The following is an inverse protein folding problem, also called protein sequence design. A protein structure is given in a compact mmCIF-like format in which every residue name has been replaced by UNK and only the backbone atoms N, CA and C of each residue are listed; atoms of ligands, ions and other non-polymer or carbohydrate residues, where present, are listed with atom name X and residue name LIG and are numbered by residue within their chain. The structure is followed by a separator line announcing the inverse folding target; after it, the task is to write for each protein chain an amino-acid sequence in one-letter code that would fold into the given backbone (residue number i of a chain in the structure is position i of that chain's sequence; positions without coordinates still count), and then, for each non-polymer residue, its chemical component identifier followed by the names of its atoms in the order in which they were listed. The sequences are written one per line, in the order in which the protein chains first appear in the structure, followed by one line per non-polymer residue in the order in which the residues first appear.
data_IF_617759695929
#
_entry.id   IF_617759695929
#
_cell.length_a   1.000
_cell.length_b   1.000
_cell.length_c   1.000
_cell.angle_alpha   90.00
_cell.angle_beta   90.00
_cell.angle_gamma   90.00
#
_symmetry.space_group_name_H-M   'P 1'
#
loop_
_entity.id
_entity.type
_entity.pdbx_description
1 polymer ?
#
# COMPACT_ATOMS: atom_id res chain seq x y z
N UNK A 1 -18.60 34.06 -52.82
CA UNK A 1 -20.09 33.48 -53.22
C UNK A 1 -19.40 31.76 -53.22
N UNK A 2 -20.16 31.31 -52.15
CA UNK A 2 -21.44 31.53 -51.49
C UNK A 2 -21.80 30.55 -50.44
N UNK A 3 -21.94 30.97 -49.17
CA UNK A 3 -23.08 30.10 -48.60
C UNK A 3 -23.91 29.08 -48.47
N UNK A 4 -24.80 28.83 -48.09
CA UNK A 4 -25.63 27.50 -47.58
C UNK A 4 -25.53 26.53 -47.91
N UNK A 5 -26.28 25.50 -47.05
CA UNK A 5 -27.03 25.43 -46.15
C UNK A 5 -27.38 23.95 -45.42
N UNK A 6 -27.53 24.04 -43.99
CA UNK A 6 -28.17 22.68 -43.65
C UNK A 6 -30.11 23.12 -43.72
N UNK A 7 -30.57 22.40 -43.42
CA UNK A 7 -31.20 21.76 -42.37
C UNK A 7 -32.05 20.44 -42.33
N UNK A 8 -32.21 20.18 -41.17
CA UNK A 8 -33.34 19.12 -40.61
C UNK A 8 -33.96 17.75 -40.90
N UNK A 9 -34.78 17.40 -39.76
CA UNK A 9 -35.68 16.40 -40.27
C UNK A 9 -35.01 15.11 -39.54
N UNK A 10 -35.54 14.44 -37.79
CA UNK A 10 -37.01 14.68 -37.72
C UNK A 10 -37.59 13.11 -37.53
N UNK A 11 -37.73 12.59 -36.71
CA UNK A 11 -38.10 11.39 -36.45
C UNK A 11 -37.86 10.24 -34.93
N UNK A 12 -38.67 11.30 -34.05
CA UNK A 12 -39.10 10.48 -32.84
C UNK A 12 -40.38 9.05 -33.32
N UNK A 13 -40.23 8.03 -32.95
CA UNK A 13 -40.91 6.87 -32.82
C UNK A 13 -41.05 5.93 -31.27
N UNK A 14 -41.96 6.57 -30.47
CA UNK A 14 -43.27 6.24 -30.69
C UNK A 14 -42.86 4.39 -30.15
N UNK A 15 -42.97 4.38 -28.85
CA UNK A 15 -43.29 2.80 -27.80
C UNK A 15 -44.15 3.12 -27.12
N UNK A 16 -45.36 2.91 -27.24
CA UNK A 16 -46.76 3.07 -26.60
C UNK A 16 -47.02 1.56 -26.52
N UNK A 17 -46.96 0.62 -25.66
CA UNK A 17 -48.59 0.16 -25.16
C UNK A 17 -48.32 -0.23 -23.76
N UNK A 18 -48.80 -0.13 -22.68
CA UNK A 18 -49.14 -0.98 -21.58
C UNK A 18 -50.42 -1.59 -21.55
N UNK A 19 -49.85 -3.29 -21.63
CA UNK A 19 -50.83 -4.14 -21.56
C UNK A 19 -51.10 -5.15 -20.10
N UNK A 20 -52.23 -4.93 -19.27
CA UNK A 20 -52.60 -5.77 -18.63
C UNK A 20 -53.19 -7.25 -18.51
N UNK A 21 -52.67 -8.29 -17.70
CA UNK A 21 -53.39 -9.45 -18.17
C UNK A 21 -52.87 -10.66 -17.52
N UNK A 22 -53.63 -10.59 -16.51
CA UNK A 22 -53.80 -12.27 -15.69
C UNK A 22 -52.83 -13.47 -14.92
N UNK A 23 -52.59 -13.73 -13.84
CA UNK A 23 -52.44 -14.41 -13.06
C UNK A 23 -53.22 -15.75 -13.84
N UNK A 24 -52.57 -16.83 -13.69
CA UNK A 24 -53.29 -18.56 -13.66
C UNK A 24 -52.38 -18.60 -12.21
N UNK A 25 -53.20 -19.56 -11.36
CA UNK A 25 -52.48 -20.33 -10.20
C UNK A 25 -51.90 -21.46 -10.60
N UNK A 26 -51.18 -21.78 -8.81
CA UNK A 26 -50.34 -22.71 -9.31
C UNK A 26 -50.89 -24.23 -9.20
N UNK A 27 -50.14 -25.37 -9.71
CA UNK A 27 -50.42 -26.73 -9.80
C UNK A 27 -49.23 -27.02 -9.77
N UNK A 28 -48.74 -27.58 -8.84
CA UNK A 28 -47.36 -27.96 -8.18
C UNK A 28 -46.55 -29.18 -9.30
N UNK A 29 -44.82 -28.77 -9.66
CA UNK A 29 -44.17 -30.44 -9.36
C UNK A 29 -42.69 -29.91 -8.77
N UNK A 30 -42.88 -30.61 -8.00
CA UNK A 30 -41.27 -31.18 -7.13
C UNK A 30 -40.48 -31.97 -7.63
N UNK A 31 -39.59 -31.76 -8.42
CA UNK A 31 -38.14 -32.77 -8.28
C UNK A 31 -36.90 -31.96 -9.05
N UNK A 32 -36.10 -31.89 -8.40
CA UNK A 32 -34.33 -32.23 -8.95
C UNK A 32 -34.05 -30.81 -10.43
N UNK A 33 -34.03 -30.09 -9.75
CA UNK A 33 -33.03 -29.01 -10.25
C UNK A 33 -32.30 -27.58 -9.15
N UNK A 34 -31.55 -28.02 -8.63
CA UNK A 34 -31.13 -27.08 -7.82
C UNK A 34 -29.18 -27.31 -8.46
N UNK A 35 -29.12 -26.98 -9.21
CA UNK A 35 -27.50 -27.40 -9.89
C UNK A 35 -27.18 -25.37 -10.68
N UNK A 36 -28.01 -24.74 -10.51
CA UNK A 36 -27.77 -23.39 -11.37
C UNK A 36 -28.65 -22.69 -11.01
N UNK A 37 -29.33 -21.79 -9.97
CA UNK A 37 -29.70 -20.34 -10.07
C UNK A 37 -29.15 -19.17 -10.17
N UNK A 38 -29.16 -18.49 -11.23
CA UNK A 38 -28.97 -17.33 -11.93
C UNK A 38 -29.93 -16.53 -10.89
N UNK A 39 -28.83 -15.22 -9.73
CA UNK A 39 -29.32 -14.64 -8.58
C UNK A 39 -28.96 -13.33 -9.10
N UNK A 40 -30.33 -12.45 -9.56
CA UNK A 40 -29.95 -11.25 -9.24
C UNK A 40 -30.53 -10.76 -7.93
N UNK A 41 -29.87 -11.18 -6.86
CA UNK A 41 -29.94 -10.56 -5.70
C UNK A 41 -29.98 -8.97 -5.76
N UNK A 42 -30.57 -7.66 -6.03
CA UNK A 42 -30.24 -6.49 -5.60
C UNK A 42 -29.31 -5.90 -4.25
N UNK A 43 -28.04 -5.66 -5.18
CA UNK A 43 -26.81 -5.38 -4.09
C UNK A 43 -27.50 -4.11 -2.92
N UNK A 44 -27.55 -4.97 -2.29
CA UNK A 44 -27.53 -4.23 -0.50
C UNK A 44 -26.62 -3.39 -0.68
N UNK A 45 -26.55 -1.83 -0.49
CA UNK A 45 -25.62 -1.03 -0.53
C UNK A 45 -24.65 -1.84 1.11
N UNK A 46 -23.42 -2.00 1.05
CA UNK A 46 -22.48 -2.71 2.26
C UNK A 46 -22.54 -1.39 2.50
N UNK A 47 -23.10 -1.44 4.10
CA UNK A 47 -23.27 0.08 5.02
C UNK A 47 -21.66 -1.04 5.39
N UNK A 48 -20.50 -0.23 5.82
CA UNK A 48 -19.58 -0.41 6.69
C UNK A 48 -19.90 -0.59 7.94
N UNK A 49 -19.38 -1.49 8.38
CA UNK A 49 -20.54 -1.64 9.73
C UNK A 49 -19.85 -0.31 10.73
N UNK A 50 -21.18 0.04 11.42
CA UNK A 50 -21.16 0.88 12.15
C UNK A 50 -19.83 0.69 13.07
N UNK A 51 -18.88 2.28 13.20
CA UNK A 51 -17.60 1.81 13.88
C UNK A 51 -18.08 2.11 15.25
N UNK A 52 -18.41 0.99 16.05
CA UNK A 52 -18.11 0.46 17.34
C UNK A 52 -16.83 0.12 17.68
N UNK A 53 -15.92 0.65 17.15
CA UNK A 53 -14.13 0.97 17.22
C UNK A 53 -14.55 1.80 18.96
N UNK A 54 -14.69 1.08 19.42
CA UNK A 54 -14.52 1.29 20.65
C UNK A 54 -12.55 1.38 20.84
N UNK A 55 -12.29 2.39 20.95
CA UNK A 55 -10.86 2.74 20.92
C UNK A 55 -10.53 3.38 22.17
N UNK A 56 -10.35 2.04 23.00
CA UNK A 56 -9.87 1.59 24.57
C UNK A 56 -8.48 1.53 23.70
N UNK A 57 -7.52 2.48 24.15
CA UNK A 57 -6.20 2.45 23.88
C UNK A 57 -5.32 1.14 24.50
N UNK A 58 -6.07 -0.13 24.52
CA UNK A 58 -5.36 -1.24 24.39
C UNK A 58 -3.98 -1.29 24.06
N UNK A 59 -2.90 -0.88 24.08
CA UNK A 59 -2.12 -1.14 24.07
C UNK A 59 -1.46 -2.38 24.90
N UNK A 60 -0.97 -3.25 23.77
CA UNK A 60 -0.72 -4.43 24.35
C UNK A 60 0.33 -4.47 25.33
N UNK A 61 0.67 -4.76 26.25
CA UNK A 61 2.59 -4.87 27.30
C UNK A 61 3.21 -5.45 26.35
N UNK A 62 4.47 -4.78 25.93
CA UNK A 62 5.50 -5.28 25.25
C UNK A 62 6.13 -5.80 25.87
N UNK A 63 6.52 -6.95 25.17
CA UNK A 63 7.45 -7.93 25.33
C UNK A 63 8.42 -7.56 25.81
N UNK A 64 9.37 -8.34 27.06
CA UNK A 64 10.58 -7.66 27.60
C UNK A 64 11.90 -7.44 26.21
N UNK A 65 11.45 -8.24 25.49
CA UNK A 65 12.43 -8.29 24.59
C UNK A 65 12.15 -6.82 23.39
N UNK A 66 10.64 -6.62 22.79
CA UNK A 66 10.71 -5.19 22.78
C UNK A 66 11.61 -3.77 22.77
N UNK A 67 11.22 -3.87 24.50
CA UNK A 67 12.05 -2.54 25.18
C UNK A 67 13.29 -2.87 24.34
N UNK A 68 14.24 -3.80 24.34
CA UNK A 68 15.56 -3.21 24.09
C UNK A 68 15.99 -3.15 22.77
N UNK A 69 15.25 -3.58 22.02
CA UNK A 69 15.38 -3.03 20.35
C UNK A 69 14.66 -2.12 20.07
N UNK A 70 13.82 -1.40 21.11
CA UNK A 70 13.04 -0.34 20.81
C UNK A 70 14.25 1.03 21.39
N UNK A 71 15.01 0.61 22.43
CA UNK A 71 16.26 1.54 23.06
C UNK A 71 17.45 0.91 21.70
N UNK A 72 17.70 0.46 21.23
CA UNK A 72 18.87 0.36 20.25
C UNK A 72 18.39 1.37 18.89
N UNK A 73 17.23 1.13 18.57
CA UNK A 73 16.79 1.90 17.70
C UNK A 73 16.42 3.55 17.86
N UNK A 74 15.94 3.60 18.86
CA UNK A 74 15.73 4.90 19.98
C UNK A 74 17.71 5.53 19.78
N UNK A 75 18.41 4.64 20.29
CA UNK A 75 19.90 5.50 20.04
C UNK A 75 20.81 5.23 18.72
N UNK A 76 19.94 4.68 17.75
CA UNK A 76 20.48 5.05 16.43
C UNK A 76 19.73 6.17 15.64
N UNK A 77 18.50 6.77 16.33
CA UNK A 77 17.77 8.26 16.05
C UNK A 77 18.43 9.28 16.86
N UNK A 78 19.22 9.28 18.11
CA UNK A 78 20.16 9.81 18.76
C UNK A 78 21.26 10.08 18.01
N UNK A 79 21.56 9.12 17.40
CA UNK A 79 23.20 9.41 16.42
C UNK A 79 22.93 10.21 15.42
N UNK A 80 21.84 11.25 14.93
CA UNK A 80 21.61 12.08 14.42
C UNK A 80 21.51 11.82 13.02
N UNK A 81 21.41 10.09 12.50
CA UNK A 81 21.10 9.39 11.46
C UNK A 81 19.63 9.90 11.18
N UNK A 82 18.83 10.99 9.94
CA UNK A 82 17.74 10.76 9.54
C UNK A 82 17.45 9.71 8.90
N UNK A 83 16.47 8.61 9.40
CA UNK A 83 16.28 7.42 8.46
C UNK A 83 14.59 7.71 7.76
N UNK A 84 14.88 7.70 6.07
CA UNK A 84 13.81 8.65 5.36
C UNK A 84 14.79 8.25 4.45
N UNK A 85 13.49 8.15 3.41
CA UNK A 85 14.17 8.10 2.31
C UNK A 85 14.11 9.86 1.27
N UNK A 86 14.81 10.43 0.83
CA UNK A 86 14.65 11.46 0.14
C UNK A 86 13.21 11.93 -0.78
N UNK A 87 12.61 10.60 -1.27
CA UNK A 87 11.77 10.84 -2.11
C UNK A 87 10.17 11.25 -1.79
N UNK A 88 9.45 12.29 -2.18
CA UNK A 88 8.17 12.46 -1.96
C UNK A 88 7.03 11.35 -1.94
N UNK A 89 6.41 11.02 -1.29
CA UNK A 89 5.21 10.36 -1.42
C UNK A 89 3.98 10.81 -2.99
N UNK A 90 3.96 10.80 -3.67
CA UNK A 90 3.00 11.46 -4.82
C UNK A 90 2.13 10.66 -4.92
N UNK A 91 1.45 9.51 -4.66
CA UNK A 91 0.83 9.07 -4.54
C UNK A 91 -0.24 8.91 -2.98
N UNK A 92 -1.24 9.14 -2.92
CA UNK A 92 -2.20 9.37 -1.82
C UNK A 92 -2.59 7.80 -1.15
N UNK A 93 -3.00 8.36 0.12
CA UNK A 93 -2.92 6.36 0.66
C UNK A 93 -4.90 6.00 0.17
N UNK A 94 -5.45 7.35 -0.10
CA UNK A 94 -6.72 6.85 -0.82
C UNK A 94 -6.48 5.71 -2.32
N UNK A 95 -5.53 6.55 -3.05
CA UNK A 95 -5.07 5.80 -4.35
C UNK A 95 -4.25 4.69 -4.68
N UNK A 96 -4.01 4.22 -3.63
CA UNK A 96 -3.11 3.26 -3.02
C UNK A 96 -4.00 1.90 -2.69
N UNK A 97 -5.20 2.11 -1.90
CA UNK A 97 -6.19 1.30 -1.24
C UNK A 97 -7.15 1.11 -2.42
N UNK A 98 -7.74 2.17 -3.06
CA UNK A 98 -8.62 1.87 -3.97
C UNK A 98 -7.71 0.76 -5.17
N UNK A 99 -7.00 1.31 -5.54
CA UNK A 99 -5.87 0.19 -6.34
C UNK A 99 -5.38 -1.21 -5.87
N UNK A 100 -5.69 -1.63 -4.37
CA UNK A 100 -5.61 -2.63 -3.77
C UNK A 100 -4.44 -3.22 -3.71
N UNK A 101 -3.23 -1.98 -3.18
CA UNK A 101 -1.64 -2.46 -3.23
C UNK A 101 -1.85 -3.40 -1.80
N UNK A 102 -0.88 -4.20 -2.05
CA UNK A 102 -0.63 -5.02 -0.67
C UNK A 102 0.92 -4.10 0.05
N UNK A 103 1.00 -4.02 1.39
CA UNK A 103 1.16 -3.49 2.47
C UNK A 103 3.04 -3.65 1.70
N UNK A 104 3.77 -3.91 1.36
CA UNK A 104 5.07 -3.89 0.77
C UNK A 104 5.51 -3.26 -0.06
N UNK A 105 4.21 -2.55 -0.80
CA UNK A 105 4.47 -2.09 -2.11
C UNK A 105 3.77 -1.08 -2.15
N UNK A 106 3.55 -0.22 -0.88
CA UNK A 106 3.15 1.15 -0.41
C UNK A 106 4.02 1.88 0.19
N UNK A 107 5.46 1.83 -0.84
CA UNK A 107 6.60 2.49 -0.70
C UNK A 107 6.02 4.20 -2.02
N UNK A 108 7.39 4.69 -1.45
CA UNK A 108 7.27 6.27 -2.52
C UNK A 108 7.31 5.91 -3.90
N UNK A 109 7.66 4.73 -4.40
CA UNK A 109 7.40 4.23 -5.99
C UNK A 109 6.19 4.25 -6.25
N UNK A 110 4.84 3.39 -5.07
CA UNK A 110 3.73 3.68 -5.76
C UNK A 110 3.17 3.90 -6.73
N UNK A 111 3.30 5.36 -6.96
CA UNK A 111 2.79 6.29 -8.10
C UNK A 111 2.68 5.89 -9.38
N UNK A 112 3.85 5.00 -9.53
CA UNK A 112 4.57 4.13 -10.95
C UNK A 112 3.88 2.76 -11.01
N UNK A 113 3.49 2.31 -9.93
CA UNK A 113 2.83 0.96 -9.75
C UNK A 113 1.69 0.68 -10.34
N UNK A 114 0.92 2.20 -9.78
CA UNK A 114 -0.49 1.97 -10.57
C UNK A 114 -0.99 1.83 -11.88
N UNK A 115 0.10 2.61 -12.59
CA UNK A 115 0.12 2.79 -14.25
C UNK A 115 0.16 1.39 -14.75
N UNK A 116 1.34 0.94 -13.85
CA UNK A 116 1.97 -0.39 -14.77
C UNK A 116 0.80 -1.33 -14.48
N UNK A 117 0.13 -1.70 -13.04
CA UNK A 117 -1.18 -2.53 -12.72
C UNK A 117 -2.02 -2.33 -13.82
N UNK A 118 -2.17 -1.15 -14.37
CA UNK A 118 -3.23 -0.69 -15.71
C UNK A 118 -2.96 -1.62 -17.05
N UNK A 119 -2.31 -1.15 -17.20
CA UNK A 119 -1.58 -1.42 -18.06
C UNK A 119 -1.25 -3.23 -18.88
N UNK A 120 -0.86 -3.58 -17.32
CA UNK A 120 -0.45 -5.35 -17.26
C UNK A 120 -1.92 -5.99 -17.57
N UNK A 121 -3.06 -5.58 -16.58
CA UNK A 121 -4.49 -6.10 -16.80
C UNK A 121 -4.85 -5.68 -18.19
N UNK A 122 -4.63 -4.63 -18.62
CA UNK A 122 -5.42 -3.92 -20.25
C UNK A 122 -4.36 -5.12 -21.39
N UNK A 123 -3.17 -5.03 -21.17
CA UNK A 123 -2.82 -6.14 -22.43
C UNK A 123 -2.70 -7.66 -22.03
N UNK A 124 -3.12 -7.82 -21.05
CA UNK A 124 -3.12 -9.55 -21.11
C UNK A 124 -1.63 -9.81 -20.23
N UNK A 125 -0.68 -9.10 -19.57
CA UNK A 125 0.52 -9.03 -19.14
C UNK A 125 1.36 -9.60 -20.12
N UNK A 126 0.74 -9.19 -21.52
CA UNK A 126 2.11 -9.02 -22.55
C UNK A 126 3.51 -8.68 -22.51
N UNK A 127 5.18 -9.75 -22.51
CA UNK A 127 5.66 -9.39 -21.55
C UNK A 127 6.58 -7.56 -22.08
N UNK A 128 5.93 -7.34 -23.71
CA UNK A 128 6.87 -6.57 -24.58
C UNK A 128 5.93 -4.81 -24.48
N UNK A 129 4.86 -5.04 -24.02
CA UNK A 129 4.00 -4.01 -24.17
C UNK A 129 4.40 -2.64 -22.75
N UNK A 130 4.50 -3.88 -21.84
CA UNK A 130 4.05 -3.04 -20.51
C UNK A 130 5.66 -2.06 -19.87
N UNK A 131 6.87 -2.54 -20.84
CA UNK A 131 8.49 -2.08 -20.52
C UNK A 131 8.33 -0.65 -20.14
N UNK A 132 8.02 0.04 -21.02
CA UNK A 132 8.33 1.81 -20.11
C UNK A 132 8.22 2.27 -18.87
N UNK A 133 6.70 1.25 -18.26
CA UNK A 133 6.03 1.74 -17.30
C UNK A 133 7.01 1.13 -16.14
N UNK A 134 7.13 -0.56 -16.53
CA UNK A 134 7.84 -1.43 -16.13
C UNK A 134 9.25 -0.88 -15.74
N UNK A 135 9.98 -0.57 -16.52
CA UNK A 135 11.91 0.32 -16.03
C UNK A 135 11.44 1.55 -15.29
N UNK A 136 10.65 2.38 -15.49
CA UNK A 136 10.06 3.45 -14.63
C UNK A 136 9.95 3.12 -13.27
N UNK A 137 9.00 1.92 -12.94
CA UNK A 137 8.97 1.75 -11.34
C UNK A 137 10.27 0.64 -10.71
N UNK A 138 11.23 0.66 -11.77
CA UNK A 138 12.48 -0.73 -11.51
C UNK A 138 13.58 0.09 -10.51
N UNK A 139 13.66 1.47 -11.74
CA UNK A 139 14.86 2.23 -11.40
C UNK A 139 14.32 3.23 -10.22
N UNK A 140 12.78 3.59 -10.16
CA UNK A 140 12.73 3.87 -8.78
C UNK A 140 12.95 2.97 -7.30
N UNK A 141 12.66 2.06 -7.55
CA UNK A 141 12.99 1.02 -6.31
C UNK A 141 14.38 1.12 -6.46
N UNK A 142 15.39 0.97 -7.71
CA UNK A 142 16.59 1.24 -7.33
C UNK A 142 17.73 2.22 -6.56
N UNK A 143 16.99 3.19 -6.69
CA UNK A 143 17.44 4.55 -5.98
C UNK A 143 16.78 4.42 -4.63
N UNK A 144 15.91 4.07 -4.52
CA UNK A 144 15.20 3.83 -2.74
C UNK A 144 16.29 2.94 -2.16
N UNK A 145 16.50 1.79 -3.08
CA UNK A 145 17.59 0.38 -2.16
C UNK A 145 18.89 1.40 -2.13
N UNK A 146 19.47 2.19 -2.85
CA UNK A 146 20.65 2.96 -2.85
C UNK A 146 20.72 3.39 -2.02
N UNK A 147 19.96 4.51 -1.72
CA UNK A 147 19.50 5.37 -0.54
C UNK A 147 19.35 4.59 1.05
N UNK A 148 18.83 3.69 0.66
CA UNK A 148 18.64 2.98 1.87
C UNK A 148 20.17 2.15 2.22
N UNK A 149 20.92 1.78 1.15
CA UNK A 149 22.09 1.58 1.55
C UNK A 149 23.58 2.35 2.17
N UNK A 150 23.35 3.49 1.59
CA UNK A 150 24.06 4.63 1.79
C UNK A 150 23.81 5.15 3.44
N UNK A 151 22.39 4.85 3.87
CA UNK A 151 21.98 5.18 5.02
C UNK A 151 22.15 4.08 5.56
N UNK A 152 22.65 2.95 5.48
CA UNK A 152 23.24 2.08 6.52
C UNK A 152 24.03 2.03 6.58
N UNK A 153 25.30 2.26 5.88
CA UNK A 153 26.47 2.67 5.90
C UNK A 153 27.08 4.05 7.05
N UNK A 154 26.69 4.73 6.69
CA UNK A 154 26.12 6.15 7.43
C UNK A 154 26.09 5.59 9.18
N UNK A 155 25.34 4.88 9.03
CA UNK A 155 24.46 4.31 10.63
C UNK A 155 25.67 3.30 10.94
N UNK A 156 26.07 2.40 10.46
CA UNK A 156 27.76 1.29 10.70
C UNK A 156 28.97 2.23 11.31
N UNK A 157 29.25 3.27 10.18
CA UNK A 157 29.92 4.19 10.76
C UNK A 157 30.50 5.27 11.72
N UNK A 158 28.46 5.67 12.14
CA UNK A 158 28.37 6.63 12.99
C UNK A 158 28.31 5.29 14.63
N UNK A 159 28.18 3.96 14.03
CA UNK A 159 28.16 3.01 15.90
C UNK A 159 29.70 2.61 15.48
N UNK A 160 30.87 2.40 14.54
CA UNK A 160 31.89 2.18 14.84
C UNK A 160 32.33 3.46 15.61
N UNK A 161 32.55 5.03 14.97
CA UNK A 161 33.11 5.66 15.50
C UNK A 161 32.81 5.71 16.96
N UNK A 162 31.37 5.28 17.71
CA UNK A 162 31.26 5.28 19.04
C UNK A 162 31.74 4.13 19.72
N UNK A 163 31.79 3.31 19.23
CA UNK A 163 32.51 1.70 19.45
C UNK A 163 33.77 2.14 20.20
N UNK A 164 34.78 2.92 19.20
CA UNK A 164 35.96 3.09 19.14
C UNK A 164 36.24 4.48 20.66
N UNK A 165 35.08 5.47 20.69
CA UNK A 165 34.89 5.96 21.69
C UNK A 165 34.52 5.49 23.33
N UNK A 166 33.68 4.20 23.02
CA UNK A 166 33.85 3.34 24.48
C UNK A 166 35.03 2.39 24.87
N UNK A 167 36.37 2.57 24.41
CA UNK A 167 37.31 1.46 24.77
C UNK A 167 38.44 2.44 25.33
N UNK A 168 38.29 3.90 25.47
CA UNK A 168 39.49 4.24 26.44
C UNK A 168 39.03 4.91 27.81
N UNK A 169 37.81 3.81 28.31
CA UNK A 169 37.45 4.31 30.09
C UNK A 169 37.76 3.25 30.45
N UNK A 170 38.78 2.80 31.27
CA UNK A 170 38.39 1.39 32.01
C UNK A 170 39.61 0.66 32.58
N UNK A 171 40.67 0.68 32.38
CA UNK A 171 42.11 0.32 32.65
C UNK A 171 43.22 1.61 33.33
N UNK A 172 43.25 1.68 34.29
CA UNK A 172 44.56 2.42 35.41
C UNK A 172 45.44 1.11 35.33
N UNK A 173 46.56 1.47 34.89
CA UNK A 173 47.61 0.34 35.23
C UNK A 173 48.04 0.59 36.32
N UNK A 174 47.83 -0.52 37.04
CA UNK A 174 48.54 -1.06 38.36
C UNK A 174 48.97 0.09 38.98
N UNK A 175 48.08 0.01 40.86
CA UNK A 175 48.57 1.28 41.49
C UNK A 175 50.25 0.61 42.08
N UNK A 176 50.82 1.90 42.20
CA UNK A 176 52.08 1.69 43.03
C UNK A 176 52.41 0.86 44.12
N UNK A 177 53.35 0.12 44.28
CA UNK A 177 54.11 -0.39 45.19
C UNK A 177 53.25 0.04 47.25
N UNK A 178 52.38 -1.40 47.42
CA UNK A 178 52.44 -1.56 48.97
C UNK A 178 53.95 -1.91 49.37
N UNK A 179 53.77 -0.95 50.55
CA UNK A 179 55.03 -1.12 51.53
C UNK A 179 54.53 -2.26 52.52
N UNK A 180 55.69 -3.18 52.70
CA UNK A 180 55.53 -4.16 53.99
C UNK A 180 55.85 -3.26 54.84
N UNK A 181 55.37 -2.76 55.89
CA UNK A 181 56.09 -2.49 57.44
C UNK A 181 55.26 -3.69 58.37
#
# INVERSE_FOLDING_TARGET
MSLSRTPAGGGAAAWGEAAAGRRPAAVGRRAAERCWSPNPSPKRPIQPPASTHRTTNHRPPRRRGERKEEREMEAAAAAGVQLGTSKPQIATQAEMSEARLPLPYRDQCAHLLIPLNKCRVAEYYLPWKCEPERHAYEKCQYELVMERMIQMQKIREAQEAKSKGAATIGVPLIPSTAKLS
#
